data_IF_515591401467
#
_entry.id   IF_515591401467
#
_cell.length_a   1.000
_cell.length_b   1.000
_cell.length_c   1.000
_cell.angle_alpha   90.00
_cell.angle_beta   90.00
_cell.angle_gamma   90.00
#
_symmetry.space_group_name_H-M   'P 1'
#
loop_
_entity.id
_entity.type
_entity.pdbx_description
1 polymer ?
#
# COMPACT_ATOMS: atom_id res chain seq x y z
N UNK A 1 5.44 20.14 -11.15
CA UNK A 1 4.62 19.13 -11.17
C UNK A 1 5.48 18.11 -10.54
N UNK A 2 4.83 17.71 -8.75
CA UNK A 2 5.91 16.62 -8.49
C UNK A 2 6.04 15.32 -8.84
N UNK A 3 7.61 15.09 -9.27
CA UNK A 3 7.72 13.73 -9.41
C UNK A 3 7.80 12.81 -8.26
N UNK A 4 7.34 11.51 -8.83
CA UNK A 4 7.12 10.56 -7.41
C UNK A 4 8.25 9.50 -7.70
N UNK A 5 8.93 9.14 -6.96
CA UNK A 5 9.92 7.94 -6.99
C UNK A 5 9.10 6.45 -7.25
N UNK A 6 8.28 6.59 -6.77
CA UNK A 6 7.58 5.24 -6.58
C UNK A 6 5.76 5.54 -6.82
N UNK A 7 4.99 4.65 -7.42
CA UNK A 7 3.52 4.95 -7.55
C UNK A 7 3.18 3.58 -8.24
N UNK A 8 1.73 3.05 -7.33
CA UNK A 8 0.48 1.94 -7.72
C UNK A 8 -0.02 2.52 -8.58
N UNK A 9 -1.32 1.41 -8.75
CA UNK A 9 -2.37 1.60 -8.86
C UNK A 9 -3.33 0.47 -8.40
N UNK A 10 -4.09 0.72 -8.04
CA UNK A 10 -4.69 -0.13 -6.77
C UNK A 10 -6.49 -0.06 -7.17
N UNK A 11 -6.59 -1.42 -7.66
CA UNK A 11 -8.25 -1.65 -8.05
C UNK A 11 -8.72 -1.36 -6.47
N UNK A 12 -9.98 -0.64 -6.26
CA UNK A 12 -11.08 -0.52 -4.95
C UNK A 12 -11.81 -1.81 -5.50
N UNK A 13 -11.82 -2.66 -4.73
CA UNK A 13 -12.75 -4.09 -4.21
C UNK A 13 -14.29 -3.14 -3.46
N UNK A 14 -15.39 -4.24 -4.05
CA UNK A 14 -16.66 -3.62 -3.33
C UNK A 14 -16.69 -3.61 -2.12
N UNK A 15 -15.63 -4.56 -1.13
CA UNK A 15 -15.43 -5.12 0.53
C UNK A 15 -15.13 -3.69 0.88
N UNK A 16 -14.47 -2.74 0.04
CA UNK A 16 -13.45 -1.40 0.88
C UNK A 16 -14.10 -0.71 1.37
N UNK A 17 -15.97 -0.65 0.35
CA UNK A 17 -16.45 0.66 0.57
C UNK A 17 -17.50 0.08 1.80
N UNK A 18 -18.01 1.61 2.42
CA UNK A 18 -18.83 1.08 3.65
C UNK A 18 -20.12 1.51 2.81
N UNK A 19 -21.35 1.50 3.78
CA UNK A 19 -22.84 2.23 3.52
C UNK A 19 -22.91 3.40 2.98
N UNK A 20 -22.44 4.25 2.89
CA UNK A 20 -22.24 5.53 1.66
C UNK A 20 -21.84 5.46 0.78
N UNK A 21 -21.36 3.92 -0.09
CA UNK A 21 -20.70 3.92 -1.36
C UNK A 21 -19.70 4.70 -1.60
N UNK A 22 -18.61 4.92 -0.52
CA UNK A 22 -17.58 5.57 -0.67
C UNK A 22 -16.71 4.54 -0.24
N UNK A 23 -15.13 4.45 -0.17
CA UNK A 23 -14.08 3.43 0.32
C UNK A 23 -13.98 4.52 2.26
N UNK A 24 -13.99 3.08 2.84
CA UNK A 24 -13.89 3.17 4.05
C UNK A 24 -12.28 3.77 4.38
N UNK A 25 -12.02 5.00 5.54
CA UNK A 25 -11.44 5.56 5.74
C UNK A 25 -9.67 4.73 6.31
N UNK A 26 -9.90 3.58 6.48
CA UNK A 26 -9.27 2.70 7.30
C UNK A 26 -8.69 2.14 6.38
N UNK A 27 -9.31 1.53 4.98
CA UNK A 27 -8.60 1.11 4.04
C UNK A 27 -7.74 2.02 3.27
N UNK A 28 -7.66 3.48 3.45
CA UNK A 28 -6.75 4.13 3.44
C UNK A 28 -5.04 3.52 3.93
N UNK A 29 -5.51 3.62 5.06
CA UNK A 29 -3.96 3.07 5.50
C UNK A 29 -3.20 1.89 5.02
N UNK A 30 -3.98 0.66 4.75
CA UNK A 30 -3.82 -0.49 4.01
C UNK A 30 -3.14 0.38 2.86
N UNK A 31 -3.72 0.63 1.92
CA UNK A 31 -3.23 1.14 0.80
C UNK A 31 -1.69 1.60 0.32
N UNK A 32 -1.77 2.72 1.74
CA UNK A 32 -0.43 2.85 2.20
C UNK A 32 0.72 1.98 2.73
N UNK A 33 -0.02 0.95 3.11
CA UNK A 33 1.05 0.07 3.66
C UNK A 33 1.71 -1.29 2.91
N UNK A 34 0.52 -1.59 1.86
CA UNK A 34 0.81 -1.73 0.86
C UNK A 34 1.68 -1.34 -0.16
N UNK A 35 1.31 0.21 -0.08
CA UNK A 35 2.46 0.94 -0.99
C UNK A 35 3.98 0.68 -1.26
N UNK A 36 4.32 1.10 0.33
CA UNK A 36 5.42 0.48 1.43
C UNK A 36 6.07 -0.45 0.83
N UNK A 37 5.36 -1.24 1.38
CA UNK A 37 5.87 -3.04 0.81
C UNK A 37 6.47 -3.02 -0.07
N UNK A 38 5.87 -2.91 -1.20
CA UNK A 38 5.95 -3.13 -2.56
C UNK A 38 7.12 -2.03 -3.45
N UNK A 39 6.82 -0.71 -2.67
CA UNK A 39 8.52 0.51 -2.81
C UNK A 39 9.39 -0.61 -1.80
N UNK A 40 9.61 -1.28 -0.97
CA UNK A 40 10.69 -1.94 -0.38
C UNK A 40 10.99 -3.35 -1.85
N UNK A 41 9.58 -4.22 -1.48
CA UNK A 41 10.09 -4.95 -2.40
C UNK A 41 10.92 -4.64 -3.92
N UNK A 42 10.62 -3.69 -4.47
CA UNK A 42 11.05 -3.12 -5.63
C UNK A 42 12.46 -2.98 -5.74
N UNK A 43 13.10 -2.32 -4.18
CA UNK A 43 14.58 -2.24 -3.64
C UNK A 43 15.38 -3.27 -3.62
N UNK A 44 14.65 -4.96 -3.74
CA UNK A 44 15.14 -6.07 -3.08
C UNK A 44 14.92 -6.20 -1.43
N UNK A 45 14.30 -5.61 -1.20
CA UNK A 45 14.25 -5.65 0.56
C UNK A 45 12.95 -5.87 1.28
N UNK A 46 12.77 -6.65 1.75
CA UNK A 46 11.42 -7.49 2.31
C UNK A 46 11.05 -7.07 3.94
N UNK A 47 9.97 -7.17 4.08
CA UNK A 47 9.63 -7.26 6.14
C UNK A 47 10.13 -8.49 6.39
N UNK A 48 10.82 -9.65 5.82
CA UNK A 48 10.86 -10.66 6.22
C UNK A 48 12.61 -10.73 6.60
N UNK A 49 13.44 -10.18 4.94
CA UNK A 49 14.13 -10.48 5.36
C UNK A 49 15.11 -9.45 6.18
N UNK A 50 14.13 -7.91 6.64
CA UNK A 50 14.67 -6.86 7.52
C UNK A 50 14.45 -7.81 9.26
N UNK A 51 13.73 -8.65 9.38
CA UNK A 51 13.47 -9.05 10.66
C UNK A 51 14.03 -10.15 10.92
N UNK A 52 15.21 -10.94 9.75
CA UNK A 52 16.14 -12.03 9.64
C UNK A 52 17.28 -11.25 10.22
N UNK A 53 17.19 -9.98 10.08
CA UNK A 53 18.35 -9.15 10.22
C UNK A 53 18.33 -8.05 11.75
N UNK A 54 17.27 -8.45 12.52
CA UNK A 54 17.64 -7.92 13.91
C UNK A 54 16.71 -6.44 14.26
#
# INVERSE_FOLDING_TARGET
MKTYQFKLTDKVRDYECDLQGVVNNANYQHYMEHARHEFLESLGENFGAMHDKG
#
